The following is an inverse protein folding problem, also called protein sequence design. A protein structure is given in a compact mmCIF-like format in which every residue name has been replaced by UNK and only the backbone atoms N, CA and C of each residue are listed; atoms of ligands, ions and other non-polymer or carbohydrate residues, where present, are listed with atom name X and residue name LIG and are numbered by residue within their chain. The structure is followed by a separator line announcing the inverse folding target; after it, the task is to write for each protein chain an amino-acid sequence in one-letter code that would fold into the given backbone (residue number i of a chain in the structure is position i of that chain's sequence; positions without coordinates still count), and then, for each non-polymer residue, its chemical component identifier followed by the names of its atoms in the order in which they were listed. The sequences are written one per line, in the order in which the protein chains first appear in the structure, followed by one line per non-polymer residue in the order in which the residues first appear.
data_IF_183075458086
#
_entry.id   IF_183075458086
#
_cell.length_a   1.000
_cell.length_b   1.000
_cell.length_c   1.000
_cell.angle_alpha   90.00
_cell.angle_beta   90.00
_cell.angle_gamma   90.00
#
_symmetry.space_group_name_H-M   'P 1'
#
loop_
_entity.id
_entity.type
_entity.pdbx_description
1 polymer ?
#
# COMPACT_ATOMS: atom_id res chain seq x y z
N UNK A 1 2.36 -7.80 -22.97
CA UNK A 1 4.16 -8.22 -22.55
C UNK A 1 3.66 -9.48 -22.88
N UNK A 2 5.22 -10.20 -23.26
CA UNK A 2 5.78 -11.55 -23.40
C UNK A 2 5.89 -12.18 -22.64
N UNK A 3 5.47 -13.54 -22.10
CA UNK A 3 6.33 -14.66 -21.35
C UNK A 3 6.74 -15.43 -21.51
N UNK A 4 8.01 -15.87 -21.33
CA UNK A 4 8.74 -17.24 -21.90
C UNK A 4 9.23 -17.75 -20.88
N UNK A 5 9.18 -19.13 -20.78
CA UNK A 5 10.03 -19.90 -20.13
C UNK A 5 10.89 -20.48 -20.59
N UNK A 6 12.42 -20.36 -19.87
CA UNK A 6 13.63 -21.28 -20.69
C UNK A 6 13.79 -21.85 -19.83
N UNK A 7 13.69 -23.20 -20.72
CA UNK A 7 14.99 -24.82 -20.41
C UNK A 7 15.82 -25.48 -20.86
N UNK A 8 16.77 -25.27 -20.75
CA UNK A 8 17.71 -25.65 -21.50
C UNK A 8 18.48 -25.10 -22.54
N UNK A 9 18.52 -23.81 -22.63
CA UNK A 9 18.83 -22.65 -23.27
C UNK A 9 17.97 -22.61 -24.57
N UNK A 10 16.46 -23.41 -24.39
CA UNK A 10 15.75 -22.83 -25.31
C UNK A 10 14.29 -22.29 -24.67
N UNK A 11 14.11 -22.05 -25.50
CA UNK A 11 12.77 -20.80 -25.03
C UNK A 11 11.58 -20.92 -25.81
N UNK A 12 10.67 -20.79 -24.86
CA UNK A 12 9.14 -21.02 -25.52
C UNK A 12 8.50 -20.53 -24.47
N UNK A 13 7.41 -19.48 -25.26
CA UNK A 13 6.49 -18.59 -25.14
C UNK A 13 5.22 -19.04 -23.85
N UNK A 14 4.68 -18.52 -22.92
CA UNK A 14 3.56 -18.79 -21.88
C UNK A 14 2.94 -18.03 -22.71
N UNK A 15 1.44 -19.05 -22.94
CA UNK A 15 0.07 -18.42 -23.52
C UNK A 15 -0.86 -17.68 -21.95
N UNK A 16 -1.08 -16.51 -22.22
CA UNK A 16 -1.75 -15.56 -21.46
C UNK A 16 -3.33 -16.73 -21.64
N UNK A 17 -4.26 -16.98 -20.27
CA UNK A 17 -5.18 -17.91 -20.15
C UNK A 17 -6.29 -16.96 -19.59
N UNK A 18 -7.53 -16.93 -20.55
CA UNK A 18 -8.35 -16.31 -19.95
C UNK A 18 -9.16 -17.28 -18.38
N UNK A 19 -9.46 -16.22 -17.46
CA UNK A 19 -10.49 -16.46 -16.20
C UNK A 19 -11.81 -16.32 -16.78
N UNK A 20 -12.87 -17.51 -16.46
CA UNK A 20 -13.93 -17.38 -16.82
C UNK A 20 -14.81 -16.17 -16.16
N UNK A 21 -14.74 -16.11 -15.39
CA UNK A 21 -15.39 -15.25 -14.01
C UNK A 21 -14.51 -14.19 -12.86
N UNK A 22 -14.97 -13.13 -12.98
CA UNK A 22 -14.61 -12.21 -12.31
C UNK A 22 -14.46 -12.48 -10.76
N UNK A 23 -15.28 -13.30 -10.30
CA UNK A 23 -15.02 -13.89 -8.82
C UNK A 23 -13.95 -14.73 -9.00
N UNK A 24 -13.42 -15.81 -9.70
CA UNK A 24 -12.40 -16.57 -9.98
C UNK A 24 -11.15 -16.01 -9.11
N UNK A 25 -10.88 -14.46 -10.07
CA UNK A 25 -9.98 -13.76 -9.65
C UNK A 25 -10.08 -12.80 -8.44
N UNK A 26 -10.90 -12.41 -7.93
CA UNK A 26 -11.06 -12.20 -6.36
C UNK A 26 -10.82 -13.38 -5.38
N UNK A 27 -11.76 -14.79 -5.54
CA UNK A 27 -10.93 -15.68 -4.63
C UNK A 27 -9.22 -15.88 -5.11
N UNK A 28 -8.50 -15.92 -6.23
CA UNK A 28 -7.54 -16.05 -5.67
C UNK A 28 -6.88 -14.98 -4.83
N UNK A 29 -7.11 -14.02 -5.46
CA UNK A 29 -6.92 -12.11 -4.43
C UNK A 29 -7.21 -12.62 -2.68
N UNK A 30 -8.41 -13.01 -2.60
CA UNK A 30 -8.80 -13.14 -1.36
C UNK A 30 -8.05 -13.91 -0.52
N UNK A 31 -7.56 -15.06 -1.13
CA UNK A 31 -6.89 -16.09 -0.06
C UNK A 31 -5.13 -15.70 0.23
N UNK A 32 -4.92 -14.81 -0.93
CA UNK A 32 -3.47 -14.16 -0.68
C UNK A 32 -3.42 -13.21 -0.88
N UNK A 33 -4.18 -12.54 -0.29
CA UNK A 33 -3.71 -10.34 -0.12
C UNK A 33 -2.69 -10.35 0.44
N UNK A 34 -2.57 -10.97 1.39
CA UNK A 34 -1.20 -10.69 2.44
C UNK A 34 0.03 -10.94 1.67
N UNK A 35 -0.08 -12.41 0.91
CA UNK A 35 1.50 -12.53 0.11
C UNK A 35 1.49 -11.31 -0.80
N UNK A 36 0.08 -10.77 -1.78
CA UNK A 36 0.26 -10.31 -2.99
C UNK A 36 0.20 -8.56 -2.79
N UNK A 37 -0.14 -8.06 -1.81
CA UNK A 37 -0.84 -6.08 -1.85
C UNK A 37 0.22 -6.36 -0.06
N UNK A 38 0.05 -7.23 0.82
CA UNK A 38 0.29 -7.02 2.11
C UNK A 38 -0.44 -6.24 2.80
N UNK A 39 -1.84 -7.00 2.91
CA UNK A 39 -2.76 -6.52 3.55
C UNK A 39 -4.06 -7.91 4.07
N UNK A 40 -3.98 -7.91 5.31
CA UNK A 40 -4.79 -8.46 5.94
C UNK A 40 -6.16 -8.65 5.46
N UNK A 41 -6.73 -9.66 5.17
CA UNK A 41 -8.27 -9.99 4.83
C UNK A 41 -9.30 -9.88 5.86
N UNK A 42 -10.18 -8.64 5.26
CA UNK A 42 -11.23 -8.63 6.82
C UNK A 42 -12.41 -9.52 6.59
N UNK A 43 -13.19 -8.67 5.68
CA UNK A 43 -14.63 -9.46 4.70
C UNK A 43 -14.15 -9.24 3.20
N UNK A 44 -15.88 -9.96 3.10
CA UNK A 44 -15.99 -10.09 1.46
C UNK A 44 -17.16 -9.94 0.98
N UNK A 45 -17.38 -9.59 0.20
CA UNK A 45 -18.83 -9.26 -0.62
C UNK A 45 -19.45 -7.96 0.41
N UNK A 46 -19.16 -7.14 1.42
CA UNK A 46 -19.68 -5.96 2.16
C UNK A 46 -20.84 -5.21 1.44
N UNK A 47 -21.53 -5.56 2.10
CA UNK A 47 -22.84 -4.77 1.73
C UNK A 47 -23.02 -3.57 2.12
N UNK A 48 -23.06 -2.42 1.46
CA UNK A 48 -22.90 -0.87 2.58
C UNK A 48 -24.22 -0.56 2.57
N UNK A 49 -24.59 0.47 3.43
CA UNK A 49 -26.18 0.80 3.40
C UNK A 49 -26.32 2.04 2.36
N UNK A 50 -25.78 2.11 1.77
CA UNK A 50 -25.83 3.49 0.80
C UNK A 50 -26.12 2.78 -0.65
N UNK A 51 -26.08 1.47 -0.75
CA UNK A 51 -26.49 0.27 -1.97
C UNK A 51 -25.29 0.46 -2.27
N UNK A 52 -24.89 -0.99 -3.00
CA UNK A 52 -23.88 -1.31 -3.65
C UNK A 52 -23.02 -2.46 -2.30
N UNK A 53 -21.92 -2.94 -2.91
CA UNK A 53 -21.49 -4.39 -2.57
C UNK A 53 -19.40 -4.24 -2.41
N UNK A 54 -18.92 -3.88 -1.26
CA UNK A 54 -17.70 -3.71 -1.66
C UNK A 54 -17.27 -5.23 -2.23
N UNK A 55 -16.46 -5.63 -2.62
CA UNK A 55 -16.15 -6.94 -3.38
C UNK A 55 -14.84 -7.16 -2.12
N UNK A 56 -13.96 -6.70 -1.51
CA UNK A 56 -13.09 -7.24 -0.52
C UNK A 56 -13.13 -5.91 0.24
N UNK A 57 -12.77 -5.87 1.40
CA UNK A 57 -12.46 -5.23 2.63
C UNK A 57 -10.99 -5.84 3.29
N UNK A 58 -9.99 -5.02 3.35
CA UNK A 58 -8.91 -5.29 4.41
C UNK A 58 -8.00 -4.37 4.95
N UNK A 59 -7.24 -4.52 5.79
CA UNK A 59 -6.40 -3.34 6.55
C UNK A 59 -4.80 -4.25 6.00
N UNK A 60 -4.07 -3.24 5.88
CA UNK A 60 -2.75 -3.18 5.87
C UNK A 60 -1.46 -3.18 7.06
N UNK A 61 -0.86 -3.43 6.93
CA UNK A 61 0.03 -3.60 8.33
C UNK A 61 0.32 -2.15 8.97
N UNK A 62 -0.02 -1.17 8.28
CA UNK A 62 0.25 0.67 8.53
C UNK A 62 -0.87 0.98 9.27
N UNK A 63 -2.21 0.37 9.23
CA UNK A 63 -3.01 0.52 9.82
C UNK A 63 -4.12 1.09 8.70
N UNK A 64 -3.86 1.06 7.49
CA UNK A 64 -4.82 1.97 6.41
C UNK A 64 -5.86 0.85 6.02
N UNK A 65 -7.13 1.24 5.96
CA UNK A 65 -8.13 0.30 5.45
C UNK A 65 -8.44 0.41 4.17
N UNK A 66 -8.81 -0.72 3.55
CA UNK A 66 -8.19 -1.36 2.45
C UNK A 66 -9.98 -1.22 1.46
N UNK A 67 -10.11 -0.72 0.62
CA UNK A 67 -11.26 -1.60 -0.26
C UNK A 67 -10.43 -2.20 -1.60
N UNK A 68 -11.00 -2.77 -2.06
CA UNK A 68 -10.64 -4.03 -3.08
C UNK A 68 -11.69 -4.43 -3.78
N UNK A 69 -11.25 -3.71 -5.56
CA UNK A 69 -12.43 -3.75 -6.49
C UNK A 69 -11.84 -4.56 -7.81
N UNK A 70 -12.48 -6.16 -8.28
CA UNK A 70 -11.85 -6.28 -9.02
C UNK A 70 -12.92 -6.50 -10.20
N UNK A 71 -12.03 -6.29 -11.52
CA UNK A 71 -12.74 -6.32 -12.39
C UNK A 71 -12.43 -7.45 -13.84
N UNK A 72 -12.95 -8.10 -14.62
CA UNK A 72 -12.41 -8.95 -15.58
C UNK A 72 -12.70 -7.82 -17.05
N UNK A 73 -11.65 -7.63 -17.87
CA UNK A 73 -11.28 -6.82 -18.75
C UNK A 73 -11.13 -5.57 -18.47
N UNK A 74 -11.27 -4.51 -19.73
CA UNK A 74 -11.33 -3.21 -18.89
C UNK A 74 -12.67 -2.31 -19.22
N UNK A 75 -13.21 -2.03 -17.55
CA UNK A 75 -14.37 -1.20 -16.87
C UNK A 75 -13.81 -0.38 -16.79
N UNK A 76 -14.78 1.08 -16.94
CA UNK A 76 -14.53 2.51 -16.78
C UNK A 76 -15.30 3.13 -15.19
N UNK A 77 -15.80 1.64 -14.83
CA UNK A 77 -16.56 1.83 -13.27
C UNK A 77 -15.92 1.84 -12.45
N UNK A 78 -14.73 0.99 -12.27
CA UNK A 78 -14.26 0.26 -11.24
C UNK A 78 -13.52 1.33 -10.13
N UNK A 79 -12.76 2.46 -10.76
CA UNK A 79 -12.60 3.51 -9.76
C UNK A 79 -13.36 4.36 -9.50
N UNK A 80 -15.06 4.93 -10.05
CA UNK A 80 -16.15 5.21 -9.38
C UNK A 80 -16.70 4.65 -8.29
N UNK A 81 -17.02 3.05 -8.26
CA UNK A 81 -17.06 2.36 -7.41
C UNK A 81 -16.29 2.07 -6.18
N UNK A 82 -15.24 1.91 -6.27
CA UNK A 82 -14.18 2.18 -5.07
C UNK A 82 -13.82 3.73 -4.01
N UNK A 83 -14.00 4.72 -5.25
CA UNK A 83 -14.57 6.11 -4.28
C UNK A 83 -15.43 6.15 -3.73
N UNK A 84 -16.61 5.93 -4.38
CA UNK A 84 -18.27 5.73 -3.68
C UNK A 84 -17.69 4.69 -2.40
N UNK A 85 -17.26 3.69 -2.44
CA UNK A 85 -17.29 2.74 -1.37
C UNK A 85 -16.20 3.40 0.12
N UNK A 86 -15.08 4.17 -0.68
CA UNK A 86 -14.39 4.85 0.56
C UNK A 86 -15.35 5.73 0.60
N UNK A 87 -16.34 6.52 0.41
CA UNK A 87 -16.66 7.70 1.15
C UNK A 87 -17.82 6.86 1.86
N UNK A 88 -18.46 6.17 1.34
CA UNK A 88 -19.01 4.84 2.67
C UNK A 88 -18.36 4.41 4.22
N UNK A 89 -17.11 4.12 3.81
CA UNK A 89 -16.15 3.79 4.82
C UNK A 89 -15.93 4.69 5.71
N UNK A 90 -16.13 6.27 5.24
CA UNK A 90 -15.36 6.91 5.88
C UNK A 90 -16.22 7.47 6.80
N UNK A 91 -17.61 7.52 6.40
CA UNK A 91 -18.65 7.80 7.12
C UNK A 91 -19.29 6.51 8.46
N UNK A 92 -18.56 5.53 8.00
CA UNK A 92 -19.11 4.19 8.97
C UNK A 92 -18.32 3.75 9.14
N UNK A 93 -17.35 4.52 10.16
CA UNK A 93 -15.75 4.24 10.26
C UNK A 93 -15.98 2.72 11.96
N UNK A 94 -17.37 3.13 12.75
CA UNK A 94 -16.75 1.90 13.57
C UNK A 94 -17.73 0.19 13.44
N UNK A 95 -18.22 0.76 11.61
CA UNK A 95 -18.52 -0.69 11.09
C UNK A 95 -17.29 -1.40 10.91
N UNK A 96 -15.70 -0.61 10.38
CA UNK A 96 -14.88 -1.42 9.96
C UNK A 96 -14.50 -1.64 11.16
N UNK A 97 -14.00 -0.70 12.55
CA UNK A 97 -13.71 -0.88 13.62
C UNK A 97 -14.23 -2.32 14.33
N UNK A 98 -15.64 -2.34 14.20
CA UNK A 98 -16.30 -3.31 14.47
C UNK A 98 -15.83 -4.97 13.48
N UNK A 99 -15.80 -5.00 12.61
CA UNK A 99 -14.93 -5.99 11.94
C UNK A 99 -13.56 -5.97 12.22
N UNK A 100 -12.70 -5.17 12.51
CA UNK A 100 -11.58 -5.80 12.84
C UNK A 100 -11.31 -6.28 14.50
N UNK A 101 -12.25 -5.68 15.29
CA UNK A 101 -12.29 -6.20 16.50
C UNK A 101 -12.85 -7.87 16.62
N UNK A 102 -13.95 -7.76 15.11
CA UNK A 102 -14.43 -9.73 15.53
C UNK A 102 -13.43 -10.47 15.17
N UNK A 103 -12.07 -10.02 14.24
CA UNK A 103 -11.20 -10.63 13.94
C UNK A 103 -9.61 -10.42 14.81
N UNK A 104 -9.97 -9.68 16.16
CA UNK A 104 -8.61 -9.83 16.67
C UNK A 104 -7.52 -8.77 15.96
N UNK A 105 -7.99 -8.05 15.27
CA UNK A 105 -6.66 -7.00 14.65
C UNK A 105 -6.95 -6.23 15.71
N UNK A 106 -5.34 -5.83 15.95
CA UNK A 106 -5.16 -5.13 17.52
C UNK A 106 -4.27 -4.12 16.50
N UNK A 107 -4.25 -3.82 15.18
CA UNK A 107 -3.63 -2.33 14.96
C UNK A 107 -4.01 -1.08 14.98
N UNK A 108 -3.49 0.01 15.53
CA UNK A 108 -4.21 1.19 15.34
C UNK A 108 -4.50 1.55 13.88
N UNK A 109 -6.36 1.78 13.46
CA UNK A 109 -6.24 2.10 12.31
C UNK A 109 -6.44 3.27 12.01
N UNK A 110 -5.16 3.80 11.22
CA UNK A 110 -5.12 4.58 10.20
C UNK A 110 -6.12 5.49 9.56
N UNK A 111 -7.17 6.57 9.50
CA UNK A 111 -8.22 6.92 9.02
C UNK A 111 -7.87 8.12 8.13
N UNK A 112 -6.16 8.13 7.74
CA UNK A 112 -5.56 9.40 7.27
C UNK A 112 -5.23 9.19 5.70
N UNK A 113 -4.98 7.54 5.97
CA UNK A 113 -5.00 6.95 4.66
C UNK A 113 -5.09 5.97 4.17
N UNK A 114 -6.53 5.89 4.12
CA UNK A 114 -6.97 5.04 3.36
C UNK A 114 -7.00 4.44 2.14
N UNK A 115 -6.75 3.10 1.45
CA UNK A 115 -6.58 2.97 0.42
C UNK A 115 -7.52 2.12 -1.04
N UNK A 116 -7.94 2.68 -1.91
CA UNK A 116 -8.61 2.33 -2.89
C UNK A 116 -7.75 1.52 -3.85
N UNK A 117 -7.76 -0.08 -4.15
CA UNK A 117 -7.15 -0.61 -5.03
C UNK A 117 -7.87 -1.38 -5.79
N UNK A 118 -8.16 -1.05 -7.13
CA UNK A 118 -8.73 -1.45 -8.38
C UNK A 118 -7.71 -2.92 -8.98
N UNK A 119 -8.06 -3.45 -9.41
CA UNK A 119 -7.62 -4.98 -10.00
C UNK A 119 -8.28 -5.46 -11.33
N UNK A 120 -7.71 -4.88 -12.52
CA UNK A 120 -8.33 -5.09 -13.25
C UNK A 120 -6.99 -5.60 -14.74
N UNK A 121 -7.83 -6.33 -15.35
CA UNK A 121 -6.50 -6.37 -16.67
C UNK A 121 -6.61 -6.00 -17.31
N UNK A 122 -6.92 -4.38 -17.61
CA UNK A 122 -6.50 -3.04 -18.54
C UNK A 122 -7.09 -2.02 -17.62
N UNK A 123 -6.51 -0.95 -18.10
CA UNK A 123 -7.45 0.35 -18.25
C UNK A 123 -7.19 0.90 -18.76
N UNK A 124 -8.26 1.90 -19.70
CA UNK A 124 -7.56 2.99 -20.03
C UNK A 124 -7.10 4.19 -19.68
N UNK A 125 -6.33 5.02 -20.64
CA UNK A 125 -5.74 6.10 -20.53
C UNK A 125 -6.24 7.22 -19.50
N UNK A 126 -7.35 7.11 -19.85
CA UNK A 126 -8.23 8.43 -18.76
C UNK A 126 -8.42 7.82 -17.32
N UNK A 127 -8.34 6.54 -16.91
CA UNK A 127 -8.49 5.95 -15.89
C UNK A 127 -6.82 6.19 -15.27
N UNK A 128 -6.06 5.95 -15.95
CA UNK A 128 -4.48 6.22 -15.31
C UNK A 128 -4.31 7.84 -15.44
N UNK A 129 -4.73 8.89 -16.28
CA UNK A 129 -4.73 10.15 -15.99
C UNK A 129 -5.23 10.46 -15.09
N UNK A 130 -6.42 9.95 -14.52
CA UNK A 130 -7.19 10.98 -13.32
C UNK A 130 -6.71 10.26 -11.78
N UNK A 131 -6.38 9.20 -11.90
CA UNK A 131 -5.76 8.69 -10.68
C UNK A 131 -4.70 9.27 -10.31
N UNK A 132 -3.92 10.09 -11.02
CA UNK A 132 -2.79 10.80 -11.30
C UNK A 132 -3.22 12.36 -10.43
N UNK A 133 -4.15 12.49 -10.38
CA UNK A 133 -4.26 13.93 -9.95
C UNK A 133 -5.01 13.48 -8.57
N UNK A 134 -5.77 12.45 -8.08
CA UNK A 134 -6.17 12.40 -7.17
C UNK A 134 -5.31 12.57 -5.77
N UNK A 135 -5.59 13.26 -4.74
CA UNK A 135 -5.53 13.13 -3.33
C UNK A 135 -5.32 12.01 -2.39
N UNK A 136 -6.49 11.14 -2.76
CA UNK A 136 -6.55 9.84 -2.04
C UNK A 136 -5.90 8.90 -2.85
N UNK A 137 -5.19 8.03 -1.86
CA UNK A 137 -4.46 7.23 -2.34
C UNK A 137 -5.67 5.76 -3.28
N UNK A 138 -5.33 6.02 -4.68
CA UNK A 138 -5.84 4.63 -5.56
C UNK A 138 -5.10 4.31 -6.20
N UNK A 139 -5.17 2.83 -6.70
CA UNK A 139 -3.68 2.02 -6.71
C UNK A 139 -4.76 1.01 -7.83
N UNK A 140 -3.72 1.02 -9.18
CA UNK A 140 -4.43 0.70 -10.00
C UNK A 140 -3.76 -0.78 -10.58
N UNK A 141 -3.92 -1.75 -10.38
CA UNK A 141 -3.20 -2.85 -10.58
C UNK A 141 -3.66 -3.86 -11.39
N UNK A 142 -2.76 -4.04 -11.91
CA UNK A 142 -3.10 -4.76 -13.89
C UNK A 142 -2.77 -6.05 -13.16
N UNK A 143 -3.27 -7.19 -13.82
CA UNK A 143 -3.38 -9.07 -13.42
C UNK A 143 -3.40 -9.31 -14.58
N UNK A 144 -2.56 -10.24 -15.18
CA UNK A 144 -2.76 -11.36 -15.91
C UNK A 144 -2.52 -12.98 -15.63
N UNK A 145 -3.38 -14.01 -15.99
CA UNK A 145 -2.74 -15.29 -15.93
C UNK A 145 -2.53 -15.79 -17.19
N UNK A 146 -1.13 -16.74 -16.84
CA UNK A 146 -0.68 -17.17 -17.75
C UNK A 146 -0.46 -19.13 -17.42
N UNK A 147 -0.96 -19.90 -18.74
CA UNK A 147 -0.36 -21.06 -18.42
C UNK A 147 0.43 -21.72 -17.14
N UNK A 148 0.51 -22.87 -17.30
CA UNK A 148 1.43 -22.82 -15.95
C UNK A 148 1.11 -22.49 -14.43
N UNK A 149 -0.12 -21.92 -14.22
CA UNK A 149 -0.52 -20.99 -13.50
C UNK A 149 0.27 -20.18 -12.53
N UNK A 150 0.66 -19.08 -13.73
CA UNK A 150 1.33 -18.21 -13.54
C UNK A 150 0.51 -16.99 -13.19
N UNK A 151 0.23 -16.44 -12.21
CA UNK A 151 -0.06 -14.70 -12.04
C UNK A 151 0.81 -14.00 -12.23
N UNK A 152 0.56 -13.06 -13.27
CA UNK A 152 1.32 -11.76 -13.25
C UNK A 152 0.60 -10.53 -12.92
N UNK A 153 1.69 -9.60 -11.83
CA UNK A 153 0.50 -8.90 -11.11
C UNK A 153 1.71 -7.24 -11.34
N UNK A 154 1.15 -6.68 -11.91
CA UNK A 154 1.42 -4.93 -12.08
C UNK A 154 1.04 -3.66 -11.45
N UNK A 155 1.77 -2.94 -10.71
CA UNK A 155 0.70 -1.52 -10.47
C UNK A 155 1.25 -0.48 -11.17
N UNK A 156 -0.17 -0.19 -12.13
CA UNK A 156 0.20 0.64 -13.36
C UNK A 156 0.30 2.38 -12.93
N UNK A 157 0.04 2.75 -12.24
CA UNK A 157 0.27 4.17 -11.20
C UNK A 157 1.00 4.11 -10.42
N UNK A 158 2.10 4.36 -10.50
CA UNK A 158 3.59 4.61 -9.74
C UNK A 158 3.80 6.58 -9.45
N UNK A 159 3.38 7.04 -10.79
CA UNK A 159 4.09 8.39 -10.87
C UNK A 159 2.84 9.48 -10.32
N UNK A 160 2.18 9.57 -9.31
CA UNK A 160 1.86 10.99 -8.56
C UNK A 160 2.22 12.03 -8.57
N UNK A 161 2.05 12.64 -9.85
CA UNK A 161 2.23 14.03 -10.20
C UNK A 161 1.79 15.21 -9.24
N UNK A 162 2.90 15.40 -8.32
CA UNK A 162 2.84 16.44 -7.62
C UNK A 162 1.93 17.67 -8.21
N UNK A 163 1.15 17.75 -8.00
CA UNK A 163 0.21 19.21 -9.05
C UNK A 163 0.63 20.16 -7.90
N UNK A 164 1.51 20.79 -7.44
CA UNK A 164 1.58 22.17 -6.86
C UNK A 164 0.08 22.96 -6.60
N UNK A 165 -0.61 22.79 -7.88
CA UNK A 165 -1.14 23.92 -8.37
C UNK A 165 -2.44 24.38 -7.16
N UNK A 166 -3.21 22.79 -7.07
CA UNK A 166 -4.18 22.91 -6.57
C UNK A 166 -4.23 23.04 -4.69
N UNK A 167 -3.58 23.05 -4.08
CA UNK A 167 -2.95 23.18 -2.70
C UNK A 167 -3.06 24.99 -2.85
N UNK A 168 -2.39 25.57 -3.72
CA UNK A 168 -2.48 26.97 -3.68
C UNK A 168 -3.88 27.76 -3.49
N UNK A 169 -4.70 27.33 -4.94
CA UNK A 169 -6.09 27.45 -5.28
C UNK A 169 -7.14 27.89 -3.97
N UNK A 170 -7.03 26.62 -3.01
CA UNK A 170 -7.70 26.12 -2.12
C UNK A 170 -7.27 26.66 -0.93
N UNK A 171 -6.46 27.12 -0.93
CA UNK A 171 -5.86 27.93 0.34
C UNK A 171 -5.92 29.64 0.15
N UNK A 172 -6.33 30.20 -1.24
CA UNK A 172 -6.59 31.52 -1.24
C UNK A 172 -8.36 31.92 -1.26
N UNK A 173 -9.49 31.49 -1.24
CA UNK A 173 -10.32 30.83 -0.88
C UNK A 173 -11.14 30.60 0.45
N UNK A 174 -10.14 30.17 1.34
CA UNK A 174 -10.95 30.07 2.86
C UNK A 174 -10.48 30.73 3.61
N UNK A 175 -10.41 32.36 3.45
CA UNK A 175 -10.43 33.05 5.19
C UNK A 175 -11.24 32.93 6.22
N UNK A 176 -12.25 31.92 6.28
CA UNK A 176 -13.48 32.10 7.54
C UNK A 176 -13.98 30.91 7.22
N UNK A 177 -13.95 29.66 7.91
CA UNK A 177 -15.12 28.81 8.13
C UNK A 177 -13.88 27.23 8.91
N UNK A 178 -14.54 27.01 10.26
CA UNK A 178 -13.57 25.74 10.87
C UNK A 178 -13.81 24.40 10.35
N UNK A 179 -12.90 24.14 9.70
CA UNK A 179 -12.54 22.86 8.45
C UNK A 179 -12.26 21.65 9.59
N UNK A 180 -13.30 20.32 8.85
CA UNK A 180 -12.78 18.96 9.44
C UNK A 180 -11.68 18.64 8.84
N UNK A 181 -10.84 17.95 9.21
CA UNK A 181 -9.40 17.61 9.23
C UNK A 181 -9.00 17.57 7.88
N UNK A 182 -7.92 18.36 7.12
CA UNK A 182 -7.27 18.33 6.03
C UNK A 182 -6.13 17.06 5.94
N UNK A 183 -5.80 15.96 5.56
CA UNK A 183 -5.01 15.20 5.79
C UNK A 183 -3.53 15.62 5.59
N UNK A 184 -3.00 15.27 6.99
CA UNK A 184 -1.22 15.95 6.95
C UNK A 184 -0.40 15.09 6.21
N UNK A 185 0.20 15.52 4.90
CA UNK A 185 0.89 15.10 4.48
C UNK A 185 2.37 15.06 4.89
N UNK A 186 2.50 13.98 5.69
CA UNK A 186 4.16 13.84 5.96
C UNK A 186 5.47 14.01 5.43
N UNK A 187 6.34 14.62 5.52
CA UNK A 187 7.26 15.19 4.78
C UNK A 187 8.29 14.43 4.99
N UNK A 188 9.56 14.00 4.44
CA UNK A 188 10.93 13.79 5.02
C UNK A 188 11.41 15.06 6.02
N UNK A 189 11.55 15.96 5.72
CA UNK A 189 11.68 17.19 6.77
C UNK A 189 11.00 17.19 7.70
N UNK A 190 10.00 16.85 7.92
CA UNK A 190 9.06 16.05 9.37
C UNK A 190 9.77 15.46 10.48
N UNK A 191 10.66 14.77 9.92
CA UNK A 191 10.98 13.39 10.48
C UNK A 191 12.20 13.87 10.83
N UNK A 192 13.02 14.62 9.79
CA UNK A 192 14.67 14.75 9.63
C UNK A 192 14.58 16.28 10.51
N UNK A 193 13.88 16.81 10.99
CA UNK A 193 13.94 18.28 12.14
C UNK A 193 14.27 18.08 13.39
N UNK A 194 13.73 16.31 13.84
CA UNK A 194 13.71 16.00 14.55
C UNK A 194 15.21 15.68 15.23
N UNK A 195 15.77 15.44 14.59
CA UNK A 195 17.24 14.46 14.56
C UNK A 195 18.20 16.10 14.44
N UNK A 196 20.09 15.66 14.89
CA UNK A 196 20.64 16.54 14.81
C UNK A 196 21.25 16.13 13.16
N UNK A 197 22.69 17.51 13.29
CA UNK A 197 23.08 17.13 11.66
C UNK A 197 23.85 15.88 11.56
N UNK A 198 24.26 15.36 12.62
CA UNK A 198 25.45 13.73 12.43
C UNK A 198 24.12 13.36 12.15
N UNK A 199 22.91 13.21 12.45
CA UNK A 199 22.13 11.95 11.98
C UNK A 199 21.36 12.13 10.70
N UNK A 200 21.42 13.61 10.48
CA UNK A 200 20.77 14.35 9.31
C UNK A 200 22.01 13.36 7.92
N UNK A 201 23.10 13.36 8.43
CA UNK A 201 24.04 13.34 7.32
C UNK A 201 24.38 11.56 7.30
N UNK A 202 24.02 10.97 8.25
CA UNK A 202 23.22 9.40 8.73
C UNK A 202 22.63 8.94 7.51
N UNK A 203 21.62 9.62 7.56
CA UNK A 203 20.35 8.97 7.06
C UNK A 203 20.69 9.40 5.69
N UNK A 204 21.09 10.73 5.02
CA UNK A 204 21.10 11.04 3.99
C UNK A 204 21.94 9.78 3.24
N UNK A 205 23.21 9.55 3.90
CA UNK A 205 24.06 8.33 3.20
C UNK A 205 23.29 7.16 2.89
N UNK A 206 22.29 6.65 4.03
CA UNK A 206 21.38 5.55 4.38
C UNK A 206 20.64 5.27 3.55
N UNK A 207 19.40 6.52 3.36
CA UNK A 207 18.36 6.44 2.15
C UNK A 207 19.02 6.54 0.73
N UNK A 208 20.39 6.98 0.50
CA UNK A 208 20.86 6.66 -1.00
C UNK A 208 20.98 5.14 -1.41
N UNK A 209 21.89 4.41 -0.24
CA UNK A 209 22.06 3.21 0.23
C UNK A 209 20.59 1.87 -0.12
N UNK A 210 19.74 2.67 0.46
CA UNK A 210 18.30 2.00 0.48
C UNK A 210 17.39 2.35 -1.12
N UNK A 211 17.51 3.17 -1.74
CA UNK A 211 17.03 3.75 -2.90
C UNK A 211 17.89 3.06 -4.13
N UNK A 212 18.74 2.44 -3.59
CA UNK A 212 19.69 1.86 -4.98
C UNK A 212 19.49 0.12 -4.66
N UNK A 213 18.61 -0.18 -3.92
CA UNK A 213 18.50 -1.27 -3.94
C UNK A 213 17.95 -2.08 -5.03
N UNK A 214 16.53 -1.02 -5.47
CA UNK A 214 15.70 -1.23 -6.46
C UNK A 214 15.07 -0.49 -6.76
N UNK A 215 14.83 -0.19 -8.22
CA UNK A 215 14.53 1.31 -8.53
C UNK A 215 13.13 1.54 -8.43
N UNK A 216 11.92 0.35 -7.87
CA UNK A 216 10.91 0.20 -7.44
C UNK A 216 10.92 0.32 -5.99
N UNK A 217 11.77 1.07 -5.30
CA UNK A 217 12.00 1.57 -3.86
C UNK A 217 11.24 2.65 -3.64
N UNK A 218 10.29 3.05 -3.15
CA UNK A 218 9.39 4.07 -2.92
C UNK A 218 9.48 4.21 -1.30
N UNK A 219 9.11 5.96 -1.02
CA UNK A 219 9.67 6.28 0.67
C UNK A 219 8.31 7.01 1.07
N UNK A 220 7.85 6.14 1.64
CA UNK A 220 6.66 6.91 2.01
C UNK A 220 6.07 7.34 3.80
N UNK A 221 6.24 8.24 3.91
CA UNK A 221 6.65 9.74 5.10
C UNK A 221 5.26 9.18 6.23
N UNK A 222 5.17 8.63 7.04
CA UNK A 222 4.07 8.33 8.32
C UNK A 222 3.96 9.60 8.91
N UNK A 223 2.83 9.43 10.05
CA UNK A 223 3.17 10.40 10.95
C UNK A 223 4.14 10.26 12.18
N UNK A 224 4.68 8.88 12.50
CA UNK A 224 5.65 8.57 13.15
C UNK A 224 6.97 8.08 12.55
N UNK A 225 7.06 7.66 11.48
CA UNK A 225 8.01 7.13 10.57
C UNK A 225 8.42 7.48 9.35
N UNK A 226 9.33 7.07 8.53
CA UNK A 226 9.62 6.85 7.10
C UNK A 226 9.13 5.14 6.59
N UNK A 227 8.38 5.15 5.79
CA UNK A 227 8.31 3.78 5.60
C UNK A 227 9.30 3.36 4.26
N UNK A 228 9.89 2.30 3.89
CA UNK A 228 10.51 2.31 2.38
C UNK A 228 9.57 0.91 2.29
N UNK A 229 8.67 0.90 0.94
CA UNK A 229 8.00 -0.46 0.33
C UNK A 229 8.66 -0.62 -1.58
N UNK A 230 8.50 -1.56 -1.78
CA UNK A 230 8.65 -2.35 -2.90
C UNK A 230 7.34 -2.74 -3.37
N UNK A 231 6.63 -2.60 -4.52
CA UNK A 231 5.23 -2.73 -4.82
C UNK A 231 4.46 -3.55 -3.90
N UNK A 232 4.43 -2.00 -3.39
CA UNK A 232 3.49 -1.46 -2.18
C UNK A 232 3.61 -2.51 -0.86
N UNK A 233 4.52 -3.13 -0.85
CA UNK A 233 4.80 -4.02 0.38
C UNK A 233 5.96 -3.48 1.36
N UNK A 234 6.00 -2.88 2.32
CA UNK A 234 7.00 -2.18 3.05
C UNK A 234 7.85 -3.56 3.66
N UNK A 235 9.10 -2.96 3.97
CA UNK A 235 10.41 -3.73 4.03
C UNK A 235 11.22 -3.18 5.29
N UNK A 236 10.94 -1.78 5.03
CA UNK A 236 11.48 -1.06 6.21
C UNK A 236 10.92 0.06 6.67
N UNK A 237 11.46 0.12 8.16
CA UNK A 237 10.55 1.55 8.32
C UNK A 237 11.81 2.52 9.08
N UNK A 238 11.94 3.82 9.14
CA UNK A 238 13.01 4.49 9.89
C UNK A 238 11.97 5.44 10.80
N UNK A 239 12.64 5.19 11.89
CA UNK A 239 12.22 6.49 13.24
C UNK A 239 13.31 7.17 13.45
N UNK A 240 13.06 8.45 13.57
CA UNK A 240 14.18 9.74 13.85
C UNK A 240 14.01 9.59 15.29
N UNK A 241 15.10 10.12 15.71
CA UNK A 241 15.10 10.47 17.52
C UNK A 241 16.41 12.11 17.58
N UNK A 242 16.39 12.10 17.99
CA UNK A 242 17.21 13.56 18.19
C UNK A 242 19.30 12.92 17.89
N UNK A 243 19.48 11.73 18.58
CA UNK A 243 20.49 11.57 18.39
C UNK A 243 20.70 10.21 18.05
N UNK A 244 19.81 9.43 17.46
CA UNK A 244 19.73 7.67 17.04
C UNK A 244 18.84 7.66 15.52
N UNK A 245 18.82 6.68 14.91
CA UNK A 245 18.11 6.45 13.95
C UNK A 245 17.40 4.74 14.22
N UNK A 246 16.53 4.45 14.51
CA UNK A 246 15.54 3.18 14.75
C UNK A 246 15.48 2.63 13.26
N UNK A 247 15.86 1.21 13.12
CA UNK A 247 15.61 0.89 11.55
C UNK A 247 14.82 -0.39 11.80
N UNK A 248 13.46 -0.72 11.70
CA UNK A 248 12.96 -1.64 11.81
C UNK A 248 12.90 -2.72 10.33
N UNK A 249 12.88 -3.76 10.30
CA UNK A 249 13.20 -4.48 9.21
C UNK A 249 11.83 -5.28 9.47
N UNK A 250 11.14 -5.62 8.10
CA UNK A 250 9.45 -6.52 8.20
C UNK A 250 10.30 -7.50 7.53
N UNK A 251 11.35 -8.03 8.17
CA UNK A 251 11.53 -9.88 7.99
C UNK A 251 10.65 -10.82 9.39
N UNK A 252 10.69 -12.21 8.69
CA UNK A 252 10.60 -13.38 9.74
C UNK A 252 11.84 -13.07 10.41
N UNK A 253 11.45 -13.49 11.91
CA UNK A 253 12.04 -14.55 12.88
C UNK A 253 13.01 -15.12 12.02
N UNK A 254 14.53 -14.98 12.04
CA UNK A 254 15.37 -16.34 11.80
C UNK A 254 16.10 -15.98 10.12
N UNK A 255 14.96 -15.17 9.81
CA UNK A 255 15.29 -15.11 7.97
C UNK A 255 16.35 -14.19 7.68
N UNK A 256 16.90 -12.93 8.80
CA UNK A 256 18.34 -12.31 8.41
C UNK A 256 19.74 -12.77 8.67
N UNK A 257 20.71 -12.32 7.80
CA UNK A 257 21.77 -13.03 7.82
C UNK A 257 22.69 -11.72 8.57
N UNK A 258 22.70 -11.69 9.68
CA UNK A 258 23.73 -10.83 10.65
C UNK A 258 24.57 -11.46 11.59
N UNK A 259 25.90 -11.62 10.87
CA UNK A 259 27.22 -12.03 11.24
C UNK A 259 28.02 -11.38 11.92
N UNK A 260 27.16 -9.75 12.56
CA UNK A 260 28.02 -9.24 13.53
C UNK A 260 26.98 -8.81 14.76
N UNK A 261 26.04 -9.20 14.40
CA UNK A 261 24.76 -9.11 15.44
C UNK A 261 24.65 -7.84 15.83
N UNK A 262 24.22 -6.99 14.96
CA UNK A 262 23.81 -5.34 15.16
C UNK A 262 22.29 -5.28 15.09
N UNK A 263 21.34 -6.58 14.72
CA UNK A 263 20.13 -6.58 15.05
C UNK A 263 19.73 -7.06 16.36
N UNK A 264 18.21 -6.67 16.72
CA UNK A 264 17.24 -7.60 17.54
C UNK A 264 16.56 -8.12 17.43
N UNK A 265 16.61 -9.12 17.43
CA UNK A 265 15.23 -10.06 16.80
C UNK A 265 13.89 -10.06 18.47
N UNK A 266 13.30 -9.35 18.34
CA UNK A 266 11.88 -9.02 18.88
C UNK A 266 10.89 -10.11 19.81
N UNK A 267 11.09 -10.89 18.64
CA UNK A 267 10.42 -12.56 19.03
C UNK A 267 11.02 -13.19 20.77
N UNK A 268 12.15 -13.34 20.73
CA UNK A 268 13.01 -13.32 21.48
C UNK A 268 13.62 -12.56 22.60
N UNK A 269 13.26 -12.28 23.70
CA UNK A 269 11.85 -12.96 24.32
C UNK A 269 11.30 -11.93 23.71
N UNK A 270 9.59 -12.04 23.35
CA UNK A 270 8.58 -11.12 22.80
C UNK A 270 8.20 -9.60 23.68
N UNK A 271 8.56 -9.07 22.37
CA UNK A 271 8.70 -7.01 23.13
C UNK A 271 7.79 -6.68 22.11
N UNK A 272 7.10 -5.82 22.66
CA UNK A 272 6.01 -4.80 21.95
C UNK A 272 7.39 -3.88 21.31
N UNK A 273 7.07 -3.37 20.00
CA UNK A 273 7.95 -2.61 19.23
C UNK A 273 6.62 -1.94 18.34
N UNK A 274 7.70 -0.65 18.17
CA UNK A 274 6.88 -0.19 16.59
C UNK A 274 7.67 -0.44 15.61
N UNK A 275 6.86 -0.80 14.66
CA UNK A 275 7.26 -1.70 13.15
C UNK A 275 6.63 -2.89 12.88
N UNK A 276 6.61 -3.19 12.21
CA UNK A 276 5.49 -4.54 10.98
C UNK A 276 6.63 -5.75 11.26
N UNK A 277 7.90 -6.05 11.21
CA UNK A 277 8.82 -6.65 11.36
C UNK A 277 9.56 -7.56 12.78
N UNK A 278 9.95 -8.55 13.24
CA UNK A 278 10.45 -8.95 13.87
C UNK A 278 12.00 -8.22 14.58
N UNK A 279 12.55 -7.67 13.68
CA UNK A 279 13.80 -7.17 13.72
C UNK A 279 13.73 -5.45 13.45
#
# INVERSE_FOLDING_TARGET
MALFKIENSTVRKITAKDLDLEKNIQIIFENNLEELLGITFLAHEYSTSFGGRIDSLGIDKDGNPCIIEYKKGQNDNVINQGLSYLYWLLDHRADFEKICSSKNISIEIDWESPRVICIAESYNKFDLDAVNIFTINVELWRYRIYDENILYLEQENFNKIKVPIIHNIIKKNHQNEERPNVQKHYSIEHHTDKSNEEIKSLFSILRENIILIDEEVKEDPKKLYLAYKINGTNFADIIFYKNELRITLNIKSGNINDPNSKTTDFTKPKKGHWGNGDY
#
